data_IF_169968987554
#
_entry.id   IF_169968987554
#
_cell.length_a   1.000
_cell.length_b   1.000
_cell.length_c   1.000
_cell.angle_alpha   90.00
_cell.angle_beta   90.00
_cell.angle_gamma   90.00
#
_symmetry.space_group_name_H-M   'P 1'
#
loop_
_entity.id
_entity.type
_entity.pdbx_description
1 polymer ?
#
# COMPACT_ATOMS: atom_id res chain seq x y z
N UNK A 1 22.74 14.78 8.69
CA UNK A 1 22.06 14.13 7.21
C UNK A 1 20.76 14.60 6.91
N UNK A 2 20.84 15.36 5.42
CA UNK A 2 19.71 15.68 4.95
C UNK A 2 18.38 14.90 4.78
N UNK A 3 17.91 15.39 6.10
CA UNK A 3 16.05 14.17 5.86
C UNK A 3 15.95 14.45 4.53
N UNK A 4 15.95 13.78 3.89
CA UNK A 4 15.23 13.64 1.79
C UNK A 4 13.95 12.82 2.17
N UNK A 5 12.78 13.49 1.72
CA UNK A 5 11.31 12.99 1.79
C UNK A 5 11.70 11.67 0.97
N UNK A 6 10.74 10.68 1.73
CA UNK A 6 10.54 9.22 0.88
C UNK A 6 10.21 9.42 -0.59
N UNK A 7 10.47 8.20 -1.46
CA UNK A 7 9.55 8.64 -3.06
C UNK A 7 8.50 8.40 -3.06
N UNK A 8 7.83 9.80 -4.14
CA UNK A 8 6.62 9.64 -4.20
C UNK A 8 5.79 8.22 -5.47
N UNK A 9 5.24 7.45 -4.62
CA UNK A 9 5.13 6.25 -5.78
C UNK A 9 3.90 6.77 -6.61
N UNK A 10 3.17 7.79 -6.53
CA UNK A 10 2.29 8.14 -8.13
C UNK A 10 2.46 9.08 -8.69
N UNK A 11 4.21 9.48 -8.78
CA UNK A 11 4.55 10.19 -9.82
C UNK A 11 4.60 9.81 -11.19
N UNK A 12 4.37 8.10 -11.37
CA UNK A 12 4.31 7.66 -12.56
C UNK A 12 3.26 7.23 -13.18
N UNK A 13 2.42 7.21 -12.02
CA UNK A 13 0.98 6.77 -12.00
C UNK A 13 -0.22 7.18 -12.91
N UNK A 14 -0.48 6.88 -14.25
CA UNK A 14 -1.34 7.91 -14.62
C UNK A 14 -2.66 7.22 -14.08
N UNK A 15 -3.69 9.11 -14.15
CA UNK A 15 -5.02 8.65 -13.62
C UNK A 15 -5.77 9.65 -14.37
N UNK A 16 -5.30 10.40 -15.87
CA UNK A 16 -5.99 10.50 -16.76
C UNK A 16 -7.47 9.74 -17.21
N UNK A 17 -7.65 8.44 -16.66
CA UNK A 17 -9.11 8.20 -17.28
C UNK A 17 -9.39 7.51 -15.76
N UNK A 18 -9.11 7.81 -14.19
CA UNK A 18 -9.53 7.58 -13.64
C UNK A 18 -10.84 8.66 -12.90
N UNK A 19 -11.74 8.09 -12.18
CA UNK A 19 -12.90 8.44 -11.61
C UNK A 19 -12.66 9.21 -9.67
N UNK A 20 -11.92 10.62 -10.34
CA UNK A 20 -10.98 10.65 -8.93
C UNK A 20 -12.05 11.16 -7.76
N UNK A 21 -12.14 10.72 -6.52
CA UNK A 21 -13.03 11.84 -5.48
C UNK A 21 -11.84 12.85 -4.40
N UNK A 22 -12.62 13.26 -3.70
CA UNK A 22 -12.33 14.08 -3.07
C UNK A 22 -12.45 14.16 -1.49
N UNK A 23 -11.32 14.65 -0.73
CA UNK A 23 -11.74 14.74 0.88
C UNK A 23 -10.52 15.91 1.15
N UNK A 24 -10.96 16.28 2.19
CA UNK A 24 -10.17 17.38 3.00
C UNK A 24 -10.12 17.13 4.41
N UNK A 25 -8.78 17.06 4.89
CA UNK A 25 -8.01 16.39 5.73
C UNK A 25 -7.31 17.88 6.76
N UNK A 26 -7.51 17.80 7.57
CA UNK A 26 -7.12 18.80 8.90
C UNK A 26 -6.31 18.48 9.96
N UNK A 27 -5.13 18.42 9.40
CA UNK A 27 -3.98 17.65 10.78
C UNK A 27 -3.39 18.10 11.56
N UNK A 28 -3.27 19.42 11.90
CA UNK A 28 -1.73 20.58 11.97
C UNK A 28 -1.51 20.91 10.66
N UNK A 29 -0.29 21.59 11.01
CA UNK A 29 0.66 22.21 10.11
C UNK A 29 0.79 21.53 8.58
N UNK A 30 -0.08 21.81 8.12
CA UNK A 30 -0.28 21.03 6.59
C UNK A 30 0.66 20.92 5.38
N UNK A 31 1.88 21.49 5.93
CA UNK A 31 3.25 21.30 5.20
C UNK A 31 3.63 19.51 5.16
N UNK A 32 3.83 19.12 6.71
CA UNK A 32 4.16 17.96 6.98
C UNK A 32 2.67 16.46 6.39
N UNK A 33 1.27 17.42 6.02
CA UNK A 33 0.72 16.47 6.37
C UNK A 33 0.42 16.21 4.27
N UNK A 34 0.40 17.54 3.75
CA UNK A 34 0.53 17.30 2.25
C UNK A 34 1.63 16.36 2.29
N UNK A 35 2.73 16.47 2.09
CA UNK A 35 3.97 15.81 1.60
C UNK A 35 3.49 14.08 2.22
N UNK A 36 3.08 13.84 3.26
CA UNK A 36 2.91 12.53 3.59
C UNK A 36 1.49 11.95 2.62
N UNK A 37 0.62 12.86 2.63
CA UNK A 37 -0.76 12.29 1.82
C UNK A 37 -0.56 12.04 0.30
N UNK A 38 0.49 13.29 -0.16
CA UNK A 38 0.80 12.98 -1.41
C UNK A 38 1.70 11.47 -1.64
N UNK A 39 2.22 10.81 -0.39
CA UNK A 39 3.04 9.64 -1.24
C UNK A 39 2.55 8.35 -0.39
N UNK A 40 1.00 8.98 -0.29
CA UNK A 40 0.09 7.48 0.36
C UNK A 40 -0.14 7.00 -1.28
N UNK A 41 -0.20 5.87 -2.07
CA UNK A 41 -0.14 5.16 -3.08
C UNK A 41 -1.92 5.40 -3.39
N UNK A 42 -2.20 5.92 -4.81
CA UNK A 42 -3.57 5.66 -4.81
C UNK A 42 -4.09 7.41 -5.22
N UNK A 43 -3.33 8.34 -4.15
CA UNK A 43 -3.66 9.52 -4.30
C UNK A 43 -3.12 9.97 -5.58
N UNK A 44 -3.74 11.03 -6.22
CA UNK A 44 -3.31 11.46 -7.74
C UNK A 44 -3.25 12.70 -7.59
N UNK A 45 -3.40 13.66 -6.71
CA UNK A 45 -3.15 15.11 -6.13
C UNK A 45 -3.55 15.63 -4.52
N UNK A 46 -2.90 16.49 -4.37
CA UNK A 46 -2.59 17.00 -3.28
C UNK A 46 -2.81 18.88 -3.50
N UNK A 47 -3.56 19.90 -2.86
CA UNK A 47 -3.25 21.13 -2.24
C UNK A 47 -3.50 21.50 -0.83
N UNK A 48 -2.66 22.42 -0.69
CA UNK A 48 -3.12 23.32 1.16
C UNK A 48 -3.44 24.47 1.31
N UNK A 49 -4.79 24.68 2.06
CA UNK A 49 -5.59 25.49 2.00
C UNK A 49 -5.86 25.89 3.50
N UNK A 50 -7.32 26.72 3.54
CA UNK A 50 -7.73 27.30 4.69
C UNK A 50 -9.29 26.65 4.50
N UNK A 51 -9.73 26.05 5.49
CA UNK A 51 -11.11 25.50 5.32
C UNK A 51 -12.33 25.83 6.50
N UNK A 52 -12.98 25.89 6.51
CA UNK A 52 -14.40 26.16 7.17
C UNK A 52 -14.68 26.97 7.93
N UNK A 53 -13.41 28.40 8.02
CA UNK A 53 -13.88 29.69 8.80
C UNK A 53 -14.62 30.45 7.81
N UNK A 54 -14.57 31.83 8.94
CA UNK A 54 -15.83 32.81 8.40
C UNK A 54 -15.25 33.69 7.58
N UNK A 55 -13.85 33.92 7.08
CA UNK A 55 -13.70 35.15 6.18
C UNK A 55 -13.24 34.39 5.37
N UNK A 56 -13.42 34.93 3.67
CA UNK A 56 -13.24 34.71 2.29
C UNK A 56 -12.01 35.07 2.33
N UNK A 57 -10.87 33.89 1.41
CA UNK A 57 -9.60 34.47 0.59
C UNK A 57 -8.41 34.87 2.02
N UNK A 58 -8.94 34.20 3.30
CA UNK A 58 -7.80 34.57 4.44
C UNK A 58 -6.16 34.15 3.92
N UNK A 59 -5.54 35.30 4.77
CA UNK A 59 -4.16 34.88 4.10
C UNK A 59 -3.23 34.46 5.56
N UNK A 60 -2.42 33.45 4.85
CA UNK A 60 -1.60 32.68 6.51
C UNK A 60 -1.45 33.82 7.57
N UNK A 61 -1.02 34.75 7.58
CA UNK A 61 -1.39 35.98 8.83
C UNK A 61 -2.60 35.96 9.07
N UNK A 62 -3.37 36.02 8.58
CA UNK A 62 -5.03 36.22 9.18
C UNK A 62 -5.63 35.06 9.58
N UNK A 63 -4.72 33.93 9.27
CA UNK A 63 -5.11 32.52 10.01
C UNK A 63 -4.67 32.45 11.09
N UNK A 64 -3.20 32.82 10.57
CA UNK A 64 -2.47 32.58 12.11
C UNK A 64 -2.75 33.93 13.62
N UNK A 65 -3.74 34.49 12.98
CA UNK A 65 -4.46 35.66 13.97
C UNK A 65 -5.42 35.17 14.86
N UNK A 66 -5.49 33.72 14.16
CA UNK A 66 -6.83 33.06 14.98
C UNK A 66 -8.41 33.26 14.79
N UNK A 67 -8.23 35.03 14.51
CA UNK A 67 -9.94 35.24 14.45
C UNK A 67 -10.68 34.50 13.48
N UNK A 68 -10.13 34.30 12.02
CA UNK A 68 -11.10 33.47 10.73
C UNK A 68 -11.52 32.32 11.20
N UNK A 69 -11.06 31.68 12.00
CA UNK A 69 -11.62 30.01 12.04
C UNK A 69 -11.30 29.33 11.60
N UNK A 70 -10.54 29.52 10.42
CA UNK A 70 -9.98 28.34 9.20
C UNK A 70 -9.20 27.72 9.78
N UNK A 71 -8.94 26.28 9.90
CA UNK A 71 -8.02 25.29 9.73
C UNK A 71 -7.15 25.08 8.49
N UNK A 72 -5.88 24.74 9.13
CA UNK A 72 -5.03 24.51 7.90
C UNK A 72 -5.48 23.00 7.50
N UNK A 73 -5.53 22.45 6.07
CA UNK A 73 -6.16 21.50 5.58
C UNK A 73 -5.70 21.21 4.23
N UNK A 74 -5.65 19.90 4.12
CA UNK A 74 -4.73 19.44 2.79
C UNK A 74 -6.07 19.01 2.07
N UNK A 75 -6.07 19.58 0.96
CA UNK A 75 -7.09 18.61 0.10
C UNK A 75 -6.15 16.99 -0.84
N UNK A 76 -7.33 16.39 -0.83
CA UNK A 76 -6.64 14.98 -1.51
C UNK A 76 -7.69 15.08 -2.43
N UNK A 77 -6.83 14.53 -3.73
CA UNK A 77 -8.16 13.89 -4.62
C UNK A 77 -7.42 12.32 -4.92
N UNK A 78 -8.07 11.81 -4.71
CA UNK A 78 -7.24 10.28 -4.64
C UNK A 78 -8.16 9.25 -5.75
N UNK A 79 -7.86 7.92 -5.85
CA UNK A 79 -8.35 7.51 -7.18
C UNK A 79 -9.54 5.84 -6.04
N UNK A 80 -10.56 5.66 -6.21
CA UNK A 80 -11.26 4.29 -5.43
C UNK A 80 -11.01 3.65 -5.50
N UNK A 81 -10.56 3.38 -6.82
CA UNK A 81 -10.60 1.61 -7.25
C UNK A 81 -9.08 1.52 -7.13
N UNK A 82 -7.67 2.45 -6.45
CA UNK A 82 -6.61 2.09 -5.94
C UNK A 82 -6.56 1.87 -4.67
N UNK A 83 -7.36 2.88 -4.18
CA UNK A 83 -7.33 3.09 -2.47
C UNK A 83 -8.73 3.39 -1.95
N UNK A 84 -9.25 2.58 -0.75
CA UNK A 84 -10.50 3.21 -0.02
C UNK A 84 -10.18 4.29 0.72
N UNK A 85 -11.31 4.53 0.92
CA UNK A 85 -11.78 6.39 1.87
C UNK A 85 -11.15 5.50 3.38
N UNK A 86 -11.82 4.67 3.88
CA UNK A 86 -11.30 3.55 5.35
C UNK A 86 -9.59 4.10 5.20
N UNK A 87 -8.87 3.39 3.85
CA UNK A 87 -7.68 2.93 4.30
C UNK A 87 -6.61 4.44 4.14
N UNK A 88 -7.28 5.30 3.13
CA UNK A 88 -6.76 6.64 3.12
C UNK A 88 -6.69 7.37 4.52
N UNK A 89 -8.04 7.71 5.16
CA UNK A 89 -8.38 8.21 6.28
C UNK A 89 -7.05 7.05 7.64
N UNK A 90 -7.25 5.59 7.27
CA UNK A 90 -6.74 5.09 8.48
C UNK A 90 -4.89 5.81 8.40
N UNK A 91 -4.91 5.77 7.00
CA UNK A 91 -3.20 6.75 6.72
C UNK A 91 -2.98 7.90 7.31
N UNK A 92 -4.10 8.44 7.52
CA UNK A 92 -4.37 10.13 7.93
C UNK A 92 -4.35 9.93 9.55
N UNK A 93 -4.78 9.06 10.23
CA UNK A 93 -4.81 8.86 11.89
C UNK A 93 -3.80 8.06 11.81
N UNK A 94 -2.68 7.72 11.25
CA UNK A 94 -1.15 7.48 12.08
C UNK A 94 -0.27 8.94 11.80
N UNK A 95 -1.00 9.74 11.25
CA UNK A 95 0.11 11.09 11.49
C UNK A 95 -0.65 12.21 12.49
N UNK A 96 -1.51 11.95 12.82
CA UNK A 96 -2.06 12.86 13.86
C UNK A 96 -1.99 12.28 15.30
N UNK A 97 -2.33 12.99 16.47
CA UNK A 97 -2.80 13.11 17.43
C UNK A 97 -4.30 12.99 17.63
N UNK A 98 -5.25 12.46 17.71
CA UNK A 98 -6.80 12.70 17.60
C UNK A 98 -7.64 12.82 18.31
N UNK A 99 -6.84 12.94 19.64
CA UNK A 99 -7.10 13.25 21.04
C UNK A 99 -7.31 14.33 21.30
N UNK A 100 -6.04 15.16 20.70
CA UNK A 100 -5.66 16.62 21.07
C UNK A 100 -6.59 17.66 20.80
N UNK A 101 -6.82 18.74 21.11
CA UNK A 101 -7.37 19.76 21.28
C UNK A 101 -6.70 21.05 20.50
N UNK A 102 -7.01 21.42 19.48
CA UNK A 102 -6.61 22.60 18.94
C UNK A 102 -5.16 22.55 18.49
N UNK A 103 -4.36 21.49 18.58
CA UNK A 103 -2.73 21.20 19.04
C UNK A 103 -2.25 19.83 17.84
N UNK A 104 -1.24 20.20 16.96
CA UNK A 104 -0.43 18.60 17.13
C UNK A 104 1.21 18.89 16.93
N UNK A 105 1.64 18.29 16.90
CA UNK A 105 2.99 18.25 17.82
C UNK A 105 3.08 20.04 19.00
N UNK A 106 4.24 20.47 17.95
CA UNK A 106 4.26 21.66 18.96
C UNK A 106 3.40 22.76 18.44
N UNK A 107 2.70 22.64 17.60
CA UNK A 107 2.19 23.96 17.26
C UNK A 107 0.56 23.61 17.70
N UNK A 108 0.20 24.84 17.84
CA UNK A 108 -0.95 25.19 18.59
C UNK A 108 -1.88 26.24 18.06
N UNK A 109 -3.33 26.31 18.48
CA UNK A 109 -4.01 26.86 18.09
C UNK A 109 -5.47 26.39 17.05
N UNK A 110 -6.55 26.92 17.39
CA UNK A 110 -7.58 26.59 16.41
C UNK A 110 -6.68 26.27 15.13
N UNK A 111 -6.28 26.96 13.94
CA UNK A 111 -5.89 26.24 12.87
C UNK A 111 -5.27 25.23 12.69
N UNK A 112 -4.96 24.65 13.86
CA UNK A 112 -4.40 22.92 13.65
C UNK A 112 -4.83 22.29 14.51
N UNK A 113 -6.64 22.32 14.46
CA UNK A 113 -7.53 21.89 14.63
C UNK A 113 -7.16 20.21 14.08
N UNK A 114 -7.62 19.16 14.55
CA UNK A 114 -8.18 17.74 13.34
C UNK A 114 -9.49 17.93 13.18
N UNK A 115 -9.57 17.83 11.96
CA UNK A 115 -10.88 17.92 11.21
C UNK A 115 -10.81 17.17 9.50
N UNK A 116 -11.68 16.54 9.33
CA UNK A 116 -12.21 15.15 8.14
C UNK A 116 -13.51 16.21 7.29
N UNK A 117 -13.28 16.74 6.52
CA UNK A 117 -14.31 17.67 6.04
C UNK A 117 -14.92 17.35 4.34
N UNK A 118 -15.53 16.74 3.95
CA UNK A 118 -16.51 16.08 2.86
C UNK A 118 -17.51 16.99 2.16
N UNK A 119 -17.89 16.78 0.74
CA UNK A 119 -18.33 17.31 0.05
C UNK A 119 -19.47 16.40 -0.22
N UNK A 120 -19.54 14.85 -0.32
CA UNK A 120 -20.02 13.76 -0.57
C UNK A 120 -20.99 12.79 0.76
N UNK A 121 -22.10 13.36 0.93
CA UNK A 121 -22.71 12.13 2.09
C UNK A 121 -22.52 11.54 1.98
N UNK A 122 -22.16 10.61 0.90
CA UNK A 122 -22.23 9.14 0.80
C UNK A 122 -20.69 8.49 1.39
N UNK A 123 -19.73 9.44 1.61
CA UNK A 123 -18.45 9.47 2.77
C UNK A 123 -18.78 8.57 3.88
N UNK A 124 -20.14 9.49 4.45
CA UNK A 124 -19.92 9.11 6.17
C UNK A 124 -19.98 7.99 6.49
N UNK A 125 -20.55 7.25 6.33
CA UNK A 125 -20.74 5.46 6.36
C UNK A 125 -18.99 4.97 7.03
N UNK A 126 -18.04 5.04 5.87
CA UNK A 126 -16.45 5.02 5.83
C UNK A 126 -15.72 5.76 7.28
N UNK A 127 -16.38 7.38 6.97
CA UNK A 127 -15.42 8.21 7.63
C UNK A 127 -15.99 7.53 9.37
N UNK A 128 -17.05 7.69 9.62
CA UNK A 128 -17.76 7.14 10.82
C UNK A 128 -17.02 5.73 11.38
N UNK A 129 -17.00 4.57 10.09
CA UNK A 129 -16.51 3.65 10.78
C UNK A 129 -15.03 3.43 10.93
N UNK A 130 -14.16 4.97 10.24
CA UNK A 130 -12.81 4.71 10.82
C UNK A 130 -12.70 5.13 11.85
N UNK A 131 -13.41 5.98 12.13
CA UNK A 131 -13.40 6.98 13.58
C UNK A 131 -13.70 5.92 14.59
N UNK A 132 -14.80 5.00 14.26
CA UNK A 132 -15.10 4.13 15.56
C UNK A 132 -13.56 3.26 15.16
N UNK A 133 -13.13 2.83 14.56
CA UNK A 133 -12.16 1.95 14.67
C UNK A 133 -10.55 2.59 15.20
N UNK A 134 -10.40 3.61 15.37
CA UNK A 134 -9.38 4.39 15.79
C UNK A 134 -9.68 4.74 17.79
N UNK A 135 -11.39 5.06 17.71
CA UNK A 135 -11.81 5.27 19.18
C UNK A 135 -11.15 4.04 19.79
N UNK A 136 -11.63 3.27 19.26
CA UNK A 136 -11.58 1.76 19.88
C UNK A 136 -9.99 1.33 20.08
N UNK A 137 -9.06 1.77 20.21
CA UNK A 137 -7.20 1.94 19.93
C UNK A 137 -7.23 3.17 21.33
N UNK A 138 -7.99 3.71 21.93
CA UNK A 138 -7.60 4.98 22.74
C UNK A 138 -8.51 4.95 23.55
N UNK A 139 -8.39 5.32 25.32
CA UNK A 139 -9.29 5.41 25.83
C UNK A 139 -9.71 7.28 26.25
N UNK A 140 -8.89 7.67 25.31
CA UNK A 140 -9.39 9.25 25.49
C UNK A 140 -10.19 9.42 24.30
N UNK A 141 -11.23 10.56 24.24
CA UNK A 141 -12.09 10.59 23.32
C UNK A 141 -11.07 11.41 21.93
N UNK A 142 -11.84 10.59 20.83
CA UNK A 142 -11.01 10.90 19.65
C UNK A 142 -12.07 12.40 19.47
N UNK A 143 -11.22 13.56 18.92
CA UNK A 143 -11.58 15.22 19.41
C UNK A 143 -11.86 15.73 18.00
N UNK A 144 -11.52 15.09 16.59
CA UNK A 144 -11.11 14.96 15.19
C UNK A 144 -12.66 15.11 14.71
N UNK A 145 -12.98 16.67 14.07
CA UNK A 145 -14.06 17.02 13.95
C UNK A 145 -14.64 16.51 12.07
N UNK A 146 -15.63 16.34 12.40
CA UNK A 146 -16.41 15.47 10.79
C UNK A 146 -17.44 16.78 10.58
N UNK A 147 -17.29 17.59 9.38
CA UNK A 147 -18.34 17.92 8.84
C UNK A 147 -18.25 18.62 7.57
N UNK A 148 -19.11 18.95 7.30
CA UNK A 148 -19.32 19.09 5.59
C UNK A 148 -18.60 20.34 5.54
N UNK A 149 -17.65 20.45 3.97
CA UNK A 149 -16.95 21.44 3.63
C UNK A 149 -17.81 22.53 3.54
N UNK A 150 -17.65 23.72 3.92
CA UNK A 150 -18.08 25.02 3.93
C UNK A 150 -17.50 25.53 2.59
N UNK A 151 -16.04 25.74 2.67
CA UNK A 151 -15.16 26.36 2.09
C UNK A 151 -14.08 26.11 2.27
N UNK A 152 -13.05 26.28 1.33
CA UNK A 152 -11.63 25.73 0.99
C UNK A 152 -11.06 26.66 0.26
N UNK A 153 -10.66 27.78 0.62
CA UNK A 153 -9.33 28.80 0.05
C UNK A 153 -7.95 28.31 -0.12
N UNK A 154 -7.85 28.63 -1.37
CA UNK A 154 -6.07 27.79 -1.84
C UNK A 154 -5.17 28.52 -0.77
N UNK A 155 -4.16 28.18 -0.29
CA UNK A 155 -3.56 28.73 0.68
C UNK A 155 -2.36 29.14 -0.63
N UNK A 156 -1.40 30.21 -0.06
CA UNK A 156 0.07 30.81 -0.92
C UNK A 156 0.82 30.17 -1.86
N UNK A 157 1.58 30.02 -2.84
CA UNK A 157 1.95 29.21 -3.79
C UNK A 157 3.20 29.02 -2.89
N UNK A 158 3.39 29.37 -1.89
CA UNK A 158 5.09 29.23 -1.27
C UNK A 158 4.46 28.31 -0.20
N UNK A 159 3.47 27.64 0.04
CA UNK A 159 3.16 26.88 1.07
C UNK A 159 2.86 25.18 0.58
N UNK A 160 2.35 25.32 -0.88
CA UNK A 160 2.00 24.54 -1.86
C UNK A 160 2.99 23.38 -1.93
N UNK A 161 3.29 22.31 -1.60
CA UNK A 161 4.77 21.08 -1.90
C UNK A 161 5.60 21.59 -1.01
N UNK A 162 5.54 22.30 0.28
CA UNK A 162 6.68 22.94 0.51
C UNK A 162 7.44 22.20 1.03
N UNK A 163 7.61 21.41 1.97
CA UNK A 163 8.50 20.45 2.04
C UNK A 163 9.47 19.43 0.87
N UNK A 164 8.58 19.50 -0.56
CA UNK A 164 9.31 19.34 -1.75
C UNK A 164 10.25 20.21 -2.46
N UNK A 165 9.50 21.68 -2.22
CA UNK A 165 10.91 22.73 -2.13
C UNK A 165 11.91 23.24 -1.16
N UNK A 166 11.98 22.58 -0.12
CA UNK A 166 12.45 22.67 1.38
C UNK A 166 12.38 21.54 1.77
N UNK A 167 13.72 20.84 1.41
CA UNK A 167 13.87 19.33 2.22
C UNK A 167 14.23 19.25 3.51
N UNK A 168 15.04 20.17 4.23
CA UNK A 168 15.05 20.62 5.25
C UNK A 168 14.18 21.52 6.21
N UNK A 169 12.86 21.72 5.82
CA UNK A 169 11.55 22.31 6.42
C UNK A 169 11.43 21.82 7.58
N UNK A 170 10.41 22.73 8.52
CA UNK A 170 10.23 21.80 9.50
C UNK A 170 8.71 21.25 9.24
N UNK A 171 8.88 19.81 9.82
CA UNK A 171 7.79 19.15 9.83
C UNK A 171 7.40 17.96 11.23
N UNK A 172 6.26 18.03 11.84
CA UNK A 172 6.21 17.48 13.45
C UNK A 172 5.67 15.58 12.35
N UNK A 173 5.46 15.43 11.26
CA UNK A 173 4.86 14.21 10.74
C UNK A 173 5.87 13.24 10.38
N UNK A 174 5.33 11.63 11.30
CA UNK A 174 6.53 10.57 10.58
C UNK A 174 6.53 10.04 9.35
N UNK A 175 6.96 9.74 8.76
CA UNK A 175 6.56 9.53 7.47
C UNK A 175 7.03 7.56 7.54
N UNK A 176 7.67 7.10 8.67
CA UNK A 176 8.04 5.80 8.56
C UNK A 176 6.72 4.45 8.68
N UNK A 177 5.02 4.99 8.34
CA UNK A 177 4.25 4.49 8.47
C UNK A 177 3.18 4.55 7.21
N UNK A 178 4.26 5.08 5.80
CA UNK A 178 4.03 5.35 4.37
C UNK A 178 4.03 3.59 4.39
N UNK A 179 2.79 3.43 3.50
CA UNK A 179 3.37 1.77 2.81
C UNK A 179 2.45 0.59 4.20
N UNK A 180 2.38 1.11 5.18
CA UNK A 180 1.62 -0.04 6.29
C UNK A 180 -0.10 0.31 6.12
N UNK A 181 -0.68 1.25 5.84
CA UNK A 181 -2.02 1.58 5.42
C UNK A 181 -2.69 1.64 4.03
N UNK A 182 -3.65 0.83 3.95
CA UNK A 182 -4.14 0.23 2.50
C UNK A 182 -3.45 0.09 1.26
N UNK A 183 -3.27 -0.87 1.38
CA UNK A 183 -2.39 -1.78 0.51
C UNK A 183 -4.13 -2.95 0.20
N UNK A 184 -4.51 -2.15 -0.28
CA UNK A 184 -5.20 -3.32 -1.22
C UNK A 184 -4.29 -3.79 -2.57
N UNK A 185 -3.43 -4.52 -2.35
CA UNK A 185 -2.87 -5.01 -3.64
C UNK A 185 -4.68 -5.13 -4.26
N UNK A 186 -4.12 -4.77 -6.27
CA UNK A 186 -5.11 -4.97 -7.04
C UNK A 186 -5.22 -6.72 -7.01
N UNK A 187 -5.43 -7.05 -5.91
CA UNK A 187 -5.88 -8.65 -5.82
C UNK A 187 -7.47 -8.64 -5.78
N UNK A 188 -8.48 -8.66 -6.79
CA UNK A 188 -9.58 -9.49 -6.97
C UNK A 188 -9.14 -11.50 -6.78
N UNK A 189 -9.50 -11.64 -5.79
CA UNK A 189 -9.62 -13.29 -5.66
C UNK A 189 -10.42 -14.07 -6.76
N UNK A 190 -11.36 -12.82 -7.73
CA UNK A 190 -12.27 -13.61 -8.33
C UNK A 190 -11.83 -13.91 -9.89
N UNK A 191 -11.42 -12.70 -10.26
CA UNK A 191 -10.42 -12.88 -11.50
C UNK A 191 -9.34 -13.88 -11.84
N UNK A 192 -8.84 -14.93 -10.94
CA UNK A 192 -7.63 -15.91 -11.15
C UNK A 192 -8.58 -17.03 -10.54
N UNK A 193 -8.67 -17.79 -11.82
CA UNK A 193 -10.00 -19.15 -11.73
C UNK A 193 -8.78 -19.80 -12.30
N UNK A 194 -8.81 -21.05 -11.97
CA UNK A 194 -8.54 -22.67 -12.11
C UNK A 194 -9.21 -22.90 -13.75
N UNK A 195 -8.34 -23.40 -14.74
CA UNK A 195 -8.56 -24.29 -15.90
C UNK A 195 -9.16 -24.94 -15.36
N UNK A 196 -9.62 -26.25 -16.51
CA UNK A 196 -10.19 -27.41 -16.30
C UNK A 196 -9.11 -28.01 -16.34
N UNK A 197 -9.09 -29.68 -15.82
CA UNK A 197 -8.27 -30.61 -15.96
C UNK A 197 -7.64 -30.81 -17.82
N UNK A 198 -8.74 -30.91 -18.45
CA UNK A 198 -8.27 -30.71 -19.65
C UNK A 198 -7.51 -29.97 -20.43
N UNK A 199 -7.91 -28.66 -20.03
CA UNK A 199 -7.01 -27.79 -20.16
C UNK A 199 -6.25 -27.67 -19.84
N UNK A 200 -5.73 -27.93 -18.32
CA UNK A 200 -4.53 -27.80 -18.27
C UNK A 200 -3.62 -29.22 -18.77
N UNK A 201 -3.72 -30.15 -18.97
CA UNK A 201 -3.30 -31.30 -19.07
C UNK A 201 -2.52 -30.63 -21.20
N UNK A 202 -3.09 -29.86 -21.60
CA UNK A 202 -3.00 -29.45 -22.75
C UNK A 202 -2.00 -28.46 -22.66
N UNK A 203 -1.94 -27.44 -21.97
CA UNK A 203 -1.31 -25.96 -21.98
C UNK A 203 0.18 -26.49 -20.73
N UNK A 204 0.43 -27.07 -19.81
CA UNK A 204 0.84 -27.13 -19.03
C UNK A 204 2.19 -28.51 -19.79
N UNK A 205 3.38 -28.31 -19.20
CA UNK A 205 4.39 -29.16 -19.18
C UNK A 205 4.50 -30.02 -18.39
N UNK A 206 4.65 -31.55 -18.95
CA UNK A 206 4.63 -32.33 -18.25
C UNK A 206 5.42 -32.26 -16.50
N UNK A 207 6.29 -30.95 -16.44
CA UNK A 207 6.74 -31.31 -14.75
C UNK A 207 6.12 -30.12 -14.47
N UNK A 208 5.70 -29.16 -14.63
CA UNK A 208 4.46 -28.21 -14.22
C UNK A 208 3.36 -28.60 -13.79
N UNK A 209 2.50 -29.68 -14.90
CA UNK A 209 1.83 -30.42 -13.93
C UNK A 209 1.81 -31.28 -13.08
N UNK A 210 2.89 -32.36 -13.18
CA UNK A 210 3.73 -33.22 -12.12
C UNK A 210 3.35 -32.00 -11.01
N UNK A 211 4.39 -30.92 -10.39
CA UNK A 211 4.67 -30.26 -9.88
C UNK A 211 3.29 -29.34 -9.18
N UNK A 212 2.86 -28.75 -9.96
CA UNK A 212 1.70 -28.15 -9.86
C UNK A 212 0.30 -28.71 -9.08
N UNK A 213 -0.11 -29.84 -9.73
CA UNK A 213 -1.60 -30.82 -9.56
C UNK A 213 -1.11 -32.30 -9.07
N UNK A 214 0.31 -32.24 -8.66
CA UNK A 214 0.53 -33.81 -8.65
C UNK A 214 1.27 -33.78 -7.33
N UNK A 215 1.81 -32.40 -7.04
CA UNK A 215 2.21 -32.02 -5.46
C UNK A 215 3.60 -32.76 -5.95
N UNK A 216 4.44 -32.88 -6.95
CA UNK A 216 5.62 -32.92 -7.35
C UNK A 216 7.08 -31.90 -6.76
N UNK A 217 8.14 -32.12 -6.93
CA UNK A 217 8.95 -31.24 -6.52
C UNK A 217 10.37 -31.45 -7.67
N UNK A 218 10.28 -30.12 -8.45
CA UNK A 218 11.63 -30.29 -9.32
C UNK A 218 12.83 -30.59 -8.70
N UNK A 219 14.13 -30.95 -9.14
CA UNK A 219 15.58 -31.21 -8.53
C UNK A 219 16.25 -29.81 -8.71
N UNK A 220 16.76 -30.08 -7.58
CA UNK A 220 17.75 -28.76 -7.11
C UNK A 220 18.64 -28.76 -7.98
N UNK A 221 18.87 -27.27 -8.41
CA UNK A 221 19.64 -26.28 -9.31
C UNK A 221 18.92 -26.61 -10.92
N UNK A 222 17.70 -27.15 -11.01
CA UNK A 222 17.07 -27.65 -12.44
C UNK A 222 15.76 -26.67 -13.40
N UNK A 223 15.46 -25.90 -12.16
CA UNK A 223 14.32 -25.25 -12.53
C UNK A 223 14.80 -23.69 -12.71
N UNK A 224 14.28 -23.02 -13.82
CA UNK A 224 13.99 -21.97 -14.34
C UNK A 224 14.58 -20.85 -13.79
N UNK A 225 14.07 -20.50 -12.69
CA UNK A 225 14.28 -19.71 -11.14
C UNK A 225 15.19 -19.51 -10.03
N UNK A 226 16.27 -20.78 -10.40
CA UNK A 226 16.78 -20.54 -9.06
C UNK A 226 17.73 -19.36 -9.15
N UNK A 227 18.20 -18.95 -10.03
CA UNK A 227 19.22 -18.16 -10.35
C UNK A 227 18.42 -16.76 -10.99
N UNK A 228 17.17 -16.86 -11.08
CA UNK A 228 16.73 -15.72 -11.68
C UNK A 228 16.82 -14.59 -10.52
N UNK A 229 17.67 -13.33 -10.88
CA UNK A 229 17.79 -11.89 -9.95
C UNK A 229 17.28 -10.94 -11.34
N UNK A 230 16.39 -11.02 -12.03
CA UNK A 230 15.58 -10.28 -12.85
C UNK A 230 14.59 -9.20 -11.66
N UNK A 231 14.41 -7.86 -12.42
CA UNK A 231 13.28 -7.64 -11.40
C UNK A 231 12.01 -7.92 -12.28
N UNK A 232 10.50 -8.05 -11.15
CA UNK A 232 9.95 -8.51 -11.81
C UNK A 232 8.62 -9.28 -11.16
N UNK A 233 7.97 -9.66 -11.31
CA UNK A 233 6.92 -10.52 -10.71
C UNK A 233 6.86 -11.67 -10.78
N UNK A 234 6.22 -13.23 -10.12
CA UNK A 234 6.20 -14.41 -9.95
C UNK A 234 5.28 -14.67 -9.56
N UNK A 235 4.05 -15.50 -10.65
CA UNK A 235 2.78 -16.01 -11.42
C UNK A 235 2.74 -17.33 -10.70
N UNK A 236 1.59 -17.44 -10.34
CA UNK A 236 1.32 -19.13 -10.43
C UNK A 236 0.48 -19.27 -12.23
N UNK A 237 1.90 -20.55 -12.53
CA UNK A 237 1.71 -20.98 -13.70
C UNK A 237 0.32 -21.45 -14.57
N UNK A 238 -0.91 -21.72 -13.15
CA UNK A 238 -2.10 -22.23 -13.52
C UNK A 238 -3.18 -21.02 -13.84
N UNK A 239 -3.19 -20.29 -12.95
CA UNK A 239 -3.69 -19.45 -12.66
C UNK A 239 -3.57 -17.89 -13.48
N UNK A 240 -1.94 -17.42 -13.14
CA UNK A 240 -1.64 -16.22 -13.29
C UNK A 240 -1.72 -15.26 -12.38
N UNK A 241 -2.25 -16.12 -10.71
CA UNK A 241 -2.52 -14.83 -9.36
C UNK A 241 -0.99 -14.84 -9.41
N UNK A 242 -0.77 -13.18 -8.87
CA UNK A 242 0.43 -13.64 -8.37
C UNK A 242 0.74 -13.56 -7.00
N UNK A 243 2.04 -14.24 -7.11
CA UNK A 243 2.64 -14.84 -5.84
C UNK A 243 3.26 -14.55 -5.09
N UNK A 244 4.59 -14.23 -6.05
CA UNK A 244 5.64 -13.72 -5.36
C UNK A 244 6.71 -12.26 -6.03
N UNK A 245 7.22 -11.42 -5.38
CA UNK A 245 7.57 -9.96 -5.67
C UNK A 245 9.26 -10.54 -5.90
N UNK A 246 10.21 -10.01 -7.09
CA UNK A 246 11.35 -10.21 -7.09
C UNK A 246 12.20 -9.52 -5.85
N UNK A 247 11.72 -8.69 -5.04
CA UNK A 247 12.36 -7.87 -4.19
C UNK A 247 12.32 -8.49 -3.05
N UNK A 248 11.25 -9.72 -2.68
CA UNK A 248 10.96 -10.75 -1.16
C UNK A 248 12.05 -12.01 -1.97
N UNK A 249 12.87 -12.11 -3.26
CA UNK A 249 13.79 -13.77 -3.64
C UNK A 249 14.95 -13.12 -2.94
N UNK A 250 15.24 -14.47 -2.63
CA UNK A 250 17.03 -14.50 -1.87
C UNK A 250 17.53 -15.55 -2.50
N UNK A 251 19.12 -15.57 -2.63
CA UNK A 251 19.75 -16.89 -2.66
C UNK A 251 19.49 -17.80 -1.29
N UNK A 252 18.82 -18.81 -0.79
CA UNK A 252 19.17 -19.78 0.00
C UNK A 252 20.05 -21.04 -0.16
N UNK A 253 20.71 -20.92 -1.34
CA UNK A 253 21.52 -22.06 -1.72
C UNK A 253 20.96 -23.73 -1.61
N UNK A 254 19.24 -23.74 -1.69
CA UNK A 254 19.11 -24.93 -1.72
C UNK A 254 18.44 -25.11 -3.25
N UNK A 255 18.70 -24.73 -3.95
CA UNK A 255 18.49 -25.04 -6.04
C UNK A 255 17.27 -24.61 -6.17
N UNK A 256 16.40 -24.43 -5.42
CA UNK A 256 15.12 -23.62 -5.75
C UNK A 256 14.78 -22.34 -5.36
N UNK A 257 14.07 -21.23 -6.14
CA UNK A 257 13.85 -19.95 -5.61
C UNK A 257 13.14 -19.65 -4.49
N UNK A 258 14.15 -18.84 -3.50
CA UNK A 258 13.27 -18.75 -2.39
C UNK A 258 12.79 -17.33 -2.10
N UNK A 259 11.75 -17.23 -1.26
CA UNK A 259 11.29 -15.84 -0.86
C UNK A 259 11.18 -15.52 0.16
N UNK A 260 11.57 -14.45 1.03
CA UNK A 260 11.41 -13.75 2.28
C UNK A 260 9.45 -14.08 2.74
N UNK A 261 8.59 -13.73 1.78
CA UNK A 261 7.33 -13.78 2.06
C UNK A 261 6.09 -13.77 0.42
N UNK A 262 4.81 -13.92 0.69
CA UNK A 262 4.53 -13.76 -0.60
C UNK A 262 4.24 -12.60 -0.64
N UNK A 263 3.67 -11.90 -1.80
CA UNK A 263 3.24 -10.70 -2.45
C UNK A 263 2.04 -10.13 -1.58
N UNK A 264 1.09 -11.21 -1.18
CA UNK A 264 -0.22 -10.51 -0.31
C UNK A 264 -0.56 -12.21 0.42
N UNK A 265 -0.49 -12.12 1.62
CA UNK A 265 -0.90 -13.19 2.49
C UNK A 265 -1.83 -14.26 2.44
N UNK A 266 -3.06 -13.83 1.50
CA UNK A 266 -3.92 -14.22 0.79
C UNK A 266 -4.07 -15.24 -0.27
N UNK A 267 -2.76 -14.34 -1.08
CA UNK A 267 -2.60 -15.38 -2.10
C UNK A 267 -1.76 -16.69 -2.05
N UNK A 268 -1.56 -17.48 -0.91
CA UNK A 268 -0.75 -18.61 -0.43
C UNK A 268 -2.35 -19.15 0.25
N UNK A 269 -1.86 -20.17 0.80
CA UNK A 269 -2.19 -21.17 1.35
C UNK A 269 -1.24 -22.26 2.02
N UNK A 270 -0.96 -22.27 3.21
CA UNK A 270 -0.01 -23.08 4.09
C UNK A 270 -1.11 -24.52 5.07
N UNK A 271 -0.43 -25.47 4.28
CA UNK A 271 -1.32 -26.84 5.19
C UNK A 271 0.31 -27.39 5.95
N UNK A 272 -0.26 -28.58 6.74
CA UNK A 272 0.42 -28.89 7.49
C UNK A 272 0.81 -30.97 6.34
N UNK A 273 2.00 -30.72 6.08
CA UNK A 273 2.38 -32.02 5.47
C UNK A 273 3.52 -33.08 6.22
N UNK A 274 3.39 -33.84 6.42
CA UNK A 274 3.55 -35.08 7.18
C UNK A 274 4.22 -36.37 6.13
N UNK A 275 3.97 -35.46 4.41
CA UNK A 275 5.08 -36.69 3.81
C UNK A 275 6.58 -36.95 4.04
N UNK A 276 6.97 -38.05 3.95
CA UNK A 276 8.55 -38.62 3.41
C UNK A 276 9.03 -38.29 5.24
N UNK A 277 8.17 -38.78 6.08
CA UNK A 277 8.57 -38.74 7.53
C UNK A 277 8.50 -37.68 7.71
N UNK A 278 8.50 -36.28 7.60
CA UNK A 278 8.87 -34.91 8.20
C UNK A 278 7.55 -34.14 8.07
N UNK A 279 8.02 -33.26 9.09
CA UNK A 279 6.91 -32.22 9.46
C UNK A 279 7.37 -30.93 8.72
N UNK A 280 6.67 -31.06 7.80
CA UNK A 280 6.46 -29.65 7.13
C UNK A 280 5.40 -28.82 6.70
N UNK A 281 5.42 -27.46 6.10
CA UNK A 281 4.24 -26.80 5.78
C UNK A 281 4.46 -26.33 4.51
N UNK A 282 3.59 -27.00 3.62
CA UNK A 282 3.22 -26.87 2.32
C UNK A 282 2.58 -25.50 2.63
N UNK A 283 2.93 -24.74 1.04
CA UNK A 283 2.58 -23.72 0.42
C UNK A 283 1.95 -23.97 -1.22
N UNK A 284 0.59 -23.47 -1.00
CA UNK A 284 -0.20 -23.63 -2.27
C UNK A 284 -0.88 -22.26 -2.81
N UNK A 285 -0.88 -22.06 -4.23
CA UNK A 285 -1.71 -21.03 -4.51
C UNK A 285 -3.46 -20.87 -4.12
N UNK A 286 -3.89 -20.00 -3.57
CA UNK A 286 -5.29 -20.02 -3.29
C UNK A 286 -6.08 -19.85 -4.55
N UNK A 287 -5.76 -19.54 -5.61
CA UNK A 287 -7.16 -19.75 -6.96
C UNK A 287 -6.80 -21.09 -7.41
N UNK A 288 -5.73 -22.05 -7.75
CA UNK A 288 -5.93 -22.88 -8.44
C UNK A 288 -5.60 -23.95 -7.65
N UNK A 289 -5.17 -23.90 -6.28
CA UNK A 289 -4.57 -24.86 -5.16
C UNK A 289 -3.33 -25.41 -5.96
N UNK A 290 -2.93 -25.41 -6.78
CA UNK A 290 -1.23 -25.52 -7.27
C UNK A 290 -0.48 -25.88 -6.06
N UNK A 291 0.41 -26.83 -6.26
CA UNK A 291 1.50 -26.85 -5.69
C UNK A 291 2.54 -26.07 -5.93
N UNK A 292 3.40 -25.16 -4.69
CA UNK A 292 3.98 -24.62 -4.95
C UNK A 292 5.52 -24.77 -3.72
N UNK A 293 5.40 -25.13 -3.09
CA UNK A 293 6.58 -25.84 -2.26
C UNK A 293 6.11 -25.87 -0.93
N UNK A 294 6.82 -25.32 0.04
CA UNK A 294 7.23 -25.37 1.48
C UNK A 294 7.77 -24.25 1.75
N UNK A 295 7.26 -23.69 3.38
CA UNK A 295 7.81 -22.63 4.15
C UNK A 295 8.64 -23.30 5.18
N UNK A 296 9.38 -22.43 5.51
CA UNK A 296 10.40 -22.71 6.69
C UNK A 296 11.11 -21.83 7.35
N UNK A 297 11.36 -21.92 8.70
CA UNK A 297 11.68 -20.77 9.39
C UNK A 297 13.25 -20.83 9.41
N UNK A 298 14.11 -21.11 8.86
CA UNK A 298 15.53 -20.98 8.53
C UNK A 298 15.93 -19.72 7.38
N UNK A 299 14.80 -18.90 7.33
CA UNK A 299 15.25 -17.57 6.42
C UNK A 299 15.81 -16.15 7.20
N UNK A 300 16.09 -15.30 6.21
CA UNK A 300 16.55 -13.78 6.87
C UNK A 300 15.95 -13.68 8.02
N UNK A 301 16.65 -13.31 9.23
CA UNK A 301 15.65 -12.53 10.32
C UNK A 301 15.39 -11.39 9.87
N UNK A 302 16.30 -10.57 9.18
CA UNK A 302 16.33 -9.13 9.35
C UNK A 302 15.09 -8.78 8.57
N UNK A 303 14.53 -10.37 7.51
CA UNK A 303 13.25 -10.05 6.88
C UNK A 303 12.00 -11.23 7.34
N UNK A 304 12.27 -11.22 8.49
CA UNK A 304 11.17 -11.94 9.28
C UNK A 304 11.25 -13.71 9.74
N UNK A 305 12.70 -13.81 8.90
CA UNK A 305 12.94 -15.16 9.23
C UNK A 305 12.46 -16.58 8.36
N UNK A 306 11.24 -16.04 7.80
CA UNK A 306 10.49 -17.57 6.60
C UNK A 306 11.69 -17.56 5.13
N UNK A 307 11.01 -18.78 5.08
CA UNK A 307 12.07 -18.70 3.79
C UNK A 307 10.99 -19.99 3.01
N UNK A 308 10.02 -19.19 2.15
CA UNK A 308 9.26 -20.27 0.74
C UNK A 308 10.09 -20.56 -0.05
N UNK A 309 10.26 -21.97 0.09
CA UNK A 309 10.96 -22.82 -1.21
C UNK A 309 10.22 -23.20 -2.02
N UNK A 310 10.12 -22.54 -3.21
CA UNK A 310 8.79 -22.28 -4.06
C UNK A 310 9.63 -23.52 -5.58
N UNK A 311 8.93 -24.16 -6.25
CA UNK A 311 8.87 -24.83 -7.67
C UNK A 311 9.30 -23.97 -8.32
N UNK A 312 10.38 -23.60 -9.52
CA UNK A 312 10.14 -22.88 -10.47
C UNK A 312 8.92 -23.35 -11.19
N UNK A 313 8.91 -24.53 -11.71
CA UNK A 313 8.01 -25.14 -12.63
C UNK A 313 6.36 -24.95 -11.91
N UNK A 314 6.48 -23.99 -10.91
CA UNK A 314 4.67 -24.25 -10.52
C UNK A 314 4.92 -22.58 -10.47
N UNK A 315 5.56 -22.04 -10.93
CA UNK A 315 5.58 -20.21 -11.53
C UNK A 315 5.65 -19.85 -12.35
N UNK A 316 5.30 -18.96 -13.04
CA UNK A 316 5.59 -18.08 -14.36
C UNK A 316 6.51 -16.61 -13.73
N UNK A 317 7.40 -16.37 -14.45
CA UNK A 317 7.96 -14.92 -13.95
C UNK A 317 7.61 -13.87 -15.16
N UNK A 318 7.11 -12.83 -14.94
CA UNK A 318 7.18 -11.88 -15.58
C UNK A 318 7.93 -10.39 -15.45
N UNK A 319 8.90 -10.34 -16.19
CA UNK A 319 10.10 -9.17 -15.93
C UNK A 319 9.37 -8.22 -15.79
N UNK A 320 10.18 -7.07 -15.59
CA UNK A 320 9.16 -5.55 -14.98
C UNK A 320 8.80 -5.06 -16.37
N UNK A 321 9.28 -4.89 -17.15
CA UNK A 321 9.58 -4.13 -18.68
C UNK A 321 8.00 -5.02 -19.28
N UNK A 322 7.63 -6.10 -19.37
CA UNK A 322 6.63 -6.69 -19.66
C UNK A 322 5.29 -6.57 -18.93
N UNK A 323 5.61 -6.12 -17.70
CA UNK A 323 4.35 -6.25 -16.82
C UNK A 323 3.23 -5.80 -17.15
N UNK A 324 3.15 -4.33 -17.54
CA UNK A 324 2.01 -3.52 -18.10
C UNK A 324 1.07 -4.10 -19.16
N UNK A 325 2.17 -4.72 -19.83
CA UNK A 325 1.85 -5.05 -20.98
C UNK A 325 0.56 -6.57 -20.90
N UNK A 326 1.45 -6.96 -19.81
CA UNK A 326 0.46 -8.53 -19.82
C UNK A 326 -0.78 -8.00 -19.05
N UNK A 327 -1.10 -7.13 -18.16
CA UNK A 327 -2.09 -6.81 -17.25
C UNK A 327 -1.45 -7.27 -16.31
N UNK A 328 -0.31 -6.91 -15.71
CA UNK A 328 -0.07 -6.61 -14.36
C UNK A 328 1.06 -5.36 -13.43
N UNK A 329 0.49 -4.19 -14.51
CA UNK A 329 0.72 -2.80 -14.29
C UNK A 329 0.42 -2.34 -12.94
N UNK A 330 -0.74 -2.79 -12.32
CA UNK A 330 -0.87 -2.52 -11.15
C UNK A 330 -0.17 -3.21 -10.09
N UNK A 331 0.83 -3.49 -10.48
CA UNK A 331 1.51 -4.65 -9.02
C UNK A 331 3.42 -3.90 -9.75
N UNK A 332 3.43 -3.19 -10.44
CA UNK A 332 4.54 -2.46 -10.21
C UNK A 332 5.25 -2.11 -9.21
N UNK A 333 4.49 -1.09 -8.76
CA UNK A 333 4.88 -0.63 -7.42
C UNK A 333 5.91 -1.29 -6.51
N UNK A 334 5.00 -2.61 -6.72
CA UNK A 334 6.05 -3.77 -5.60
C UNK A 334 7.03 -4.62 -6.21
N UNK A 335 7.60 -4.10 -7.43
CA UNK A 335 8.94 -4.75 -7.73
C UNK A 335 9.71 -3.55 -8.02
N UNK A 336 9.30 -2.34 -7.79
CA UNK A 336 10.20 -1.55 -8.37
C UNK A 336 10.91 -0.99 -6.89
N UNK A 337 10.20 -0.72 -5.91
CA UNK A 337 10.52 -0.05 -4.47
C UNK A 337 11.67 -0.59 -4.22
N UNK A 338 13.31 -0.21 -4.86
CA UNK A 338 14.74 -0.90 -4.40
C UNK A 338 15.11 -0.66 -5.57
N UNK A 339 15.96 0.87 -5.84
CA UNK A 339 16.92 1.50 -6.00
C UNK A 339 17.74 1.99 -4.61
N UNK A 340 18.78 1.52 -4.07
CA UNK A 340 19.30 1.60 -2.54
C UNK A 340 19.56 3.20 -3.16
#
# INVERSE_FOLDING_TARGET
MKQTLPDNPNRNLDYSASNLADIWLAGGCFWGVQAYMARVLGVAATSVGYANGRTENPSYEDVCTRKTGHAETVHVRYDPDRISLEDLLGAFFQIIDPTSVNRQGNDRGSQYRTGIYYVDDGQLPAIRSVIAKEQAKTSRPIVTEVEPLRRYDLAEEYHQDYLDKNPGGYCHVSFDSLGQTGRKMPFDPKIYIRPSEAELRRTLTAEQYRVARESGTERPFSGAYWQQDKPGLYVDVVSGEPLFSSRDKFDAGCGWPSFTRPLEEKAVREKRDLTHGMIRTEVRSRAADSHLGHVFTDGPRDKGGLRYCINSASLRFIPLEEMEKEGYGAYIPYVRAGSV
#
